data_IF_707230277359
#
_entry.id   IF_707230277359
#
_cell.length_a   1.000
_cell.length_b   1.000
_cell.length_c   1.000
_cell.angle_alpha   90.00
_cell.angle_beta   90.00
_cell.angle_gamma   90.00
#
_symmetry.space_group_name_H-M   'P 1'
#
loop_
_entity.id
_entity.type
_entity.pdbx_description
1 polymer ?
#
# COMPACT_ATOMS: atom_id res chain seq x y z
N UNK A 1 -4.99 57.01 1.08
CA UNK A 1 -4.66 56.43 0.21
C UNK A 1 -5.50 55.91 -0.79
N UNK A 2 -5.71 56.33 -1.75
CA UNK A 2 -7.02 56.17 -3.34
C UNK A 2 -6.30 55.13 -3.49
N UNK A 3 -6.83 54.24 -3.58
CA UNK A 3 -7.16 53.18 -4.63
C UNK A 3 -7.67 53.39 -5.96
N UNK A 4 -6.49 53.78 -7.20
CA UNK A 4 -6.75 53.67 -8.41
C UNK A 4 -7.83 52.87 -8.86
N UNK A 5 -8.71 53.05 -10.31
CA UNK A 5 -9.59 52.31 -10.39
C UNK A 5 -8.66 51.41 -11.72
N UNK A 6 -7.37 51.73 -11.94
CA UNK A 6 -6.53 50.56 -12.34
C UNK A 6 -5.96 49.38 -11.04
N UNK A 7 -5.96 49.41 -10.34
CA UNK A 7 -6.10 48.87 -9.44
C UNK A 7 -6.87 47.49 -9.33
N UNK A 8 -8.36 48.00 -9.05
CA UNK A 8 -9.01 47.64 -9.14
C UNK A 8 -9.66 47.01 -10.37
N UNK A 9 -9.42 47.53 -11.72
CA UNK A 9 -9.67 46.59 -12.68
C UNK A 9 -8.56 45.35 -13.07
N UNK A 10 -7.30 45.53 -12.20
CA UNK A 10 -6.29 44.80 -12.24
C UNK A 10 -6.65 43.31 -11.09
N UNK A 11 -7.47 43.65 -10.54
CA UNK A 11 -7.84 42.80 -9.52
C UNK A 11 -8.85 41.87 -9.98
N UNK A 12 -10.15 42.73 -10.94
CA UNK A 12 -10.65 42.06 -11.63
C UNK A 12 -10.55 40.73 -12.61
N UNK A 13 -9.28 41.49 -13.68
CA UNK A 13 -8.80 40.77 -14.57
C UNK A 13 -8.53 39.47 -14.14
N UNK A 14 -7.53 39.34 -12.86
CA UNK A 14 -7.34 38.40 -12.38
C UNK A 14 -8.08 37.14 -11.77
N UNK A 15 -9.59 37.94 -11.73
CA UNK A 15 -10.70 37.16 -11.30
C UNK A 15 -11.16 36.36 -12.57
N UNK A 16 -11.37 36.99 -13.69
CA UNK A 16 -11.73 36.49 -14.71
C UNK A 16 -11.40 35.54 -15.56
N UNK A 17 -10.31 34.82 -15.14
CA UNK A 17 -9.07 34.09 -15.77
C UNK A 17 -9.59 32.57 -14.67
N UNK A 18 -10.52 32.52 -14.02
CA UNK A 18 -10.95 30.86 -13.51
C UNK A 18 -12.07 30.31 -13.77
N UNK A 19 -11.70 29.34 -15.09
CA UNK A 19 -12.20 28.92 -15.26
C UNK A 19 -12.94 28.27 -14.34
N UNK A 20 -14.23 28.20 -14.27
CA UNK A 20 -14.78 27.16 -12.89
C UNK A 20 -15.50 25.93 -13.65
N UNK A 21 -14.09 25.02 -13.84
CA UNK A 21 -14.33 23.96 -14.01
C UNK A 21 -14.08 23.62 -12.72
N UNK A 22 -15.42 22.50 -12.64
CA UNK A 22 -15.84 22.28 -11.40
C UNK A 22 -14.85 20.84 -10.97
N UNK A 23 -14.12 21.74 -9.89
CA UNK A 23 -12.45 21.14 -9.01
C UNK A 23 -13.04 19.80 -7.70
N UNK A 24 -13.78 18.96 -8.54
CA UNK A 24 -14.12 17.69 -7.86
C UNK A 24 -13.56 16.65 -7.45
N UNK A 25 -12.29 16.90 -8.67
CA UNK A 25 -11.29 15.46 -8.96
C UNK A 25 -9.54 15.94 -8.24
N UNK A 26 -9.50 17.11 -7.53
CA UNK A 26 -8.37 17.42 -7.33
C UNK A 26 -8.37 16.99 -5.76
N UNK A 27 -6.86 16.66 -5.23
CA UNK A 27 -6.58 16.37 -4.23
C UNK A 27 -6.02 18.19 -3.41
N UNK A 28 -7.27 18.56 -2.05
CA UNK A 28 -7.24 19.59 -1.69
C UNK A 28 -5.56 20.01 -0.58
N UNK A 29 -4.66 19.23 -0.59
CA UNK A 29 -3.08 19.39 -0.14
C UNK A 29 -1.94 20.17 -1.34
N UNK A 30 -2.41 18.78 -2.34
CA UNK A 30 -1.46 19.20 -3.74
C UNK A 30 -1.89 19.39 -4.89
N UNK A 31 -3.25 19.80 -4.85
CA UNK A 31 -3.85 20.29 -6.25
C UNK A 31 -3.20 19.56 -7.21
N UNK A 32 -3.83 17.96 -7.41
CA UNK A 32 -3.32 17.39 -8.48
C UNK A 32 -4.20 16.53 -8.43
N UNK A 33 -4.85 15.69 -9.53
CA UNK A 33 -5.87 14.90 -9.68
C UNK A 33 -5.64 13.96 -8.18
N UNK A 34 -7.01 13.48 -8.17
CA UNK A 34 -7.36 12.34 -7.31
C UNK A 34 -6.69 10.66 -8.00
N UNK A 35 -5.80 10.19 -7.18
CA UNK A 35 -5.26 9.16 -7.70
C UNK A 35 -6.80 7.93 -7.16
N UNK A 36 -6.44 6.57 -7.52
CA UNK A 36 -7.08 5.19 -7.54
C UNK A 36 -7.49 5.25 -6.17
N UNK A 37 -6.85 5.55 -4.51
CA UNK A 37 -6.73 5.18 -3.57
C UNK A 37 -6.97 6.38 -2.82
N UNK A 38 -7.97 7.62 -2.98
CA UNK A 38 -8.19 8.92 -2.74
C UNK A 38 -9.01 8.60 -1.46
N UNK A 39 -9.02 9.10 -0.77
CA UNK A 39 -9.72 9.22 0.67
C UNK A 39 -10.80 10.60 0.55
N UNK A 40 -12.38 10.54 1.38
CA UNK A 40 -12.95 11.25 1.10
C UNK A 40 -13.00 11.34 3.26
N UNK A 41 -13.06 12.31 3.87
CA UNK A 41 -13.11 12.28 4.89
C UNK A 41 -14.55 12.62 5.26
N UNK A 42 -15.21 12.25 6.54
CA UNK A 42 -16.55 12.76 7.24
C UNK A 42 -16.90 13.82 6.67
N UNK A 43 -15.46 14.90 6.62
CA UNK A 43 -16.37 16.72 6.09
C UNK A 43 -15.74 16.55 4.70
N UNK A 44 -16.68 15.78 4.12
CA UNK A 44 -16.41 15.53 2.49
C UNK A 44 -15.66 16.08 2.06
N UNK A 45 -14.46 16.42 2.33
CA UNK A 45 -13.09 16.95 1.33
C UNK A 45 -11.94 15.74 1.13
N UNK A 46 -11.58 15.92 -0.25
CA UNK A 46 -11.09 14.49 -0.46
C UNK A 46 -9.25 14.83 -0.62
N UNK A 47 -8.88 13.56 -0.14
CA UNK A 47 -7.22 13.79 -0.33
C UNK A 47 -6.74 12.33 -1.20
N UNK A 48 -5.32 12.84 -2.17
CA UNK A 48 -4.90 11.45 -2.42
C UNK A 48 -3.78 11.21 -0.98
N UNK A 49 -3.68 9.56 -0.75
CA UNK A 49 -3.77 8.91 0.56
C UNK A 49 -2.08 9.40 1.15
N UNK A 50 -1.52 9.38 -0.10
CA UNK A 50 -0.08 9.84 0.44
C UNK A 50 0.27 11.06 0.82
N UNK A 51 -0.26 12.61 0.24
CA UNK A 51 -0.27 13.40 1.12
C UNK A 51 -0.94 13.36 2.26
N UNK A 52 -2.11 12.98 2.44
CA UNK A 52 -2.98 12.86 3.51
C UNK A 52 -2.26 12.19 4.50
N UNK A 53 -1.58 10.96 4.65
CA UNK A 53 -0.74 10.23 5.68
C UNK A 53 0.44 11.10 5.99
N UNK A 54 0.64 11.48 4.99
CA UNK A 54 2.13 12.22 5.45
C UNK A 54 1.69 13.51 6.71
N UNK A 55 0.39 14.22 6.48
CA UNK A 55 0.14 15.31 7.10
C UNK A 55 -0.67 14.78 8.43
N UNK A 56 -1.33 13.87 8.30
CA UNK A 56 -1.76 13.28 9.72
C UNK A 56 -0.51 12.58 10.54
N UNK A 57 0.61 12.03 9.86
CA UNK A 57 1.93 11.20 10.37
C UNK A 57 2.45 12.84 11.22
N UNK A 58 2.54 13.73 10.85
CA UNK A 58 3.17 14.49 11.35
C UNK A 58 2.12 15.77 12.59
N UNK A 59 1.31 15.60 12.00
CA UNK A 59 -0.35 15.98 12.99
C UNK A 59 -0.54 14.86 14.11
N UNK A 60 0.59 13.32 14.16
CA UNK A 60 0.31 12.63 15.63
C UNK A 60 1.80 12.38 16.24
N UNK A 61 2.92 12.55 15.47
CA UNK A 61 4.36 12.30 15.29
C UNK A 61 5.21 13.01 15.97
N UNK A 62 4.63 14.27 15.50
CA UNK A 62 5.92 15.69 16.04
C UNK A 62 5.99 15.77 17.54
N UNK A 63 6.79 16.10 17.45
CA UNK A 63 6.96 16.37 18.73
C UNK A 63 7.34 17.96 19.31
N UNK A 64 7.05 18.60 18.46
CA UNK A 64 7.06 20.22 18.74
C UNK A 64 6.28 20.61 19.20
N UNK A 65 6.97 21.18 20.58
CA UNK A 65 6.65 22.33 21.90
C UNK A 65 5.55 23.12 21.59
N UNK A 66 5.39 23.76 20.21
CA UNK A 66 4.31 24.18 20.07
C UNK A 66 3.06 24.32 19.63
N UNK A 67 2.97 22.59 20.10
CA UNK A 67 1.60 21.96 19.31
C UNK A 67 0.95 22.12 20.68
N UNK A 68 -0.63 23.07 20.65
CA UNK A 68 -1.72 23.35 21.93
C UNK A 68 -2.55 21.77 21.70
N UNK A 69 -2.74 21.39 20.32
CA UNK A 69 -3.55 20.36 19.99
C UNK A 69 -3.42 18.95 20.04
N UNK A 70 -3.56 18.36 21.62
CA UNK A 70 -3.54 17.01 21.56
C UNK A 70 -4.84 15.97 20.96
N UNK A 71 -4.70 15.10 19.98
CA UNK A 71 -5.46 14.48 19.30
C UNK A 71 -5.07 12.61 20.13
N UNK A 72 -6.81 12.40 19.81
CA UNK A 72 -6.69 11.27 20.81
C UNK A 72 -6.19 9.86 20.10
N UNK A 73 -5.82 8.63 20.48
CA UNK A 73 -5.53 7.64 19.54
C UNK A 73 -6.39 7.47 18.44
N UNK A 74 -7.34 7.43 18.21
CA UNK A 74 -8.41 6.91 17.34
C UNK A 74 -8.56 8.48 16.62
N UNK A 75 -8.11 9.26 16.61
CA UNK A 75 -8.68 10.63 16.04
C UNK A 75 -7.66 11.09 15.45
N UNK A 76 -8.28 11.76 14.01
CA UNK A 76 -7.40 12.81 13.18
C UNK A 76 -8.10 14.33 13.08
N UNK A 77 -6.97 15.10 12.35
CA UNK A 77 -7.54 16.33 12.01
C UNK A 77 -7.52 16.48 10.08
N UNK A 78 -8.67 16.47 9.91
CA UNK A 78 -8.53 17.42 8.03
C UNK A 78 -7.66 18.42 8.58
N UNK A 79 -6.64 18.12 7.06
CA UNK A 79 -5.78 19.46 6.73
C UNK A 79 -6.14 20.28 6.32
N UNK A 80 -7.55 20.06 5.61
CA UNK A 80 -8.26 21.45 5.07
C UNK A 80 -9.22 22.37 5.87
N UNK A 81 -10.36 21.71 6.63
CA UNK A 81 -10.80 22.47 7.72
C UNK A 81 -10.94 22.38 9.17
N UNK A 82 -10.13 21.65 9.59
CA UNK A 82 -9.26 21.59 11.13
C UNK A 82 -10.54 20.51 11.63
N UNK A 83 -11.87 20.19 11.43
CA UNK A 83 -12.46 18.97 11.72
C UNK A 83 -11.72 18.05 12.21
N UNK A 84 -12.08 17.70 13.35
CA UNK A 84 -11.64 16.67 14.31
C UNK A 84 -12.57 15.60 14.22
N UNK A 85 -11.77 14.12 13.47
CA UNK A 85 -12.69 13.04 13.23
C UNK A 85 -12.20 11.53 14.03
N UNK A 86 -13.44 11.14 14.68
CA UNK A 86 -13.29 9.40 15.64
C UNK A 86 -12.59 8.98 14.89
N UNK A 87 -11.70 8.28 13.33
CA UNK A 87 -11.94 7.49 12.77
C UNK A 87 -10.41 7.61 12.12
N UNK A 88 -9.53 6.61 11.66
CA UNK A 88 -8.24 6.36 11.39
C UNK A 88 -8.25 6.09 10.06
N UNK A 89 -6.84 6.41 9.31
CA UNK A 89 -7.09 6.18 7.61
C UNK A 89 -7.03 4.57 7.88
N UNK A 90 -7.28 4.47 6.25
CA UNK A 90 -7.16 2.88 5.97
C UNK A 90 -5.70 2.51 5.70
N UNK A 91 -5.62 1.00 6.34
CA UNK A 91 -4.14 0.74 5.47
C UNK A 91 -4.17 0.64 3.75
N UNK A 92 -3.19 1.91 3.31
CA UNK A 92 -2.81 1.67 1.80
C UNK A 92 -1.44 1.29 1.34
N UNK A 93 -0.83 0.43 1.18
CA UNK A 93 0.51 0.31 1.15
C UNK A 93 1.09 1.60 -0.40
N UNK A 94 1.94 2.18 0.38
CA UNK A 94 2.75 3.58 -0.43
C UNK A 94 4.02 3.53 -0.34
N UNK A 95 5.12 4.11 -0.62
CA UNK A 95 6.31 4.49 -0.53
C UNK A 95 6.63 4.69 1.07
N UNK A 96 5.69 5.59 1.25
CA UNK A 96 5.66 6.48 2.80
C UNK A 96 4.99 5.86 3.84
N UNK A 97 3.96 4.53 3.19
CA UNK A 97 2.96 3.52 4.01
C UNK A 97 3.77 1.92 4.38
N UNK A 98 4.43 1.56 4.41
CA UNK A 98 4.95 0.03 4.02
C UNK A 98 4.75 -0.48 5.03
N UNK A 99 4.21 -0.27 6.09
CA UNK A 99 3.73 -1.09 7.63
C UNK A 99 2.75 -0.13 8.41
N UNK A 100 1.63 -0.70 8.92
CA UNK A 100 0.61 -0.07 9.69
C UNK A 100 1.28 0.73 10.71
N UNK A 101 0.83 1.63 11.26
CA UNK A 101 1.20 2.56 12.36
C UNK A 101 0.48 3.15 13.73
N UNK A 102 0.34 2.17 14.76
CA UNK A 102 -0.98 2.93 15.63
C UNK A 102 -0.88 4.24 15.36
N UNK A 103 -2.34 4.48 16.00
CA UNK A 103 -2.92 6.29 15.68
C UNK A 103 -2.75 6.59 14.30
N UNK A 104 -2.27 5.74 13.69
CA UNK A 104 -2.80 6.57 12.26
C UNK A 104 -3.45 5.86 11.39
N UNK A 105 -3.18 4.96 11.03
CA UNK A 105 -3.91 3.40 10.21
C UNK A 105 -4.01 1.98 10.90
N UNK A 106 -3.96 2.33 12.15
CA UNK A 106 -4.24 1.05 13.27
C UNK A 106 -4.53 1.06 14.92
N UNK A 107 -5.33 0.64 15.26
CA UNK A 107 -6.07 -0.14 14.77
C UNK A 107 -7.27 -0.39 13.92
N UNK A 108 -7.27 -1.47 13.15
CA UNK A 108 -8.33 -1.29 11.94
C UNK A 108 -9.72 -0.85 12.47
N UNK A 109 -10.18 -1.58 13.80
CA UNK A 109 -11.44 -1.47 14.05
C UNK A 109 -11.94 0.55 14.30
N UNK A 110 -10.96 1.31 14.38
CA UNK A 110 -10.65 2.70 14.27
C UNK A 110 -10.63 2.85 12.93
N UNK A 111 -10.63 2.59 11.80
CA UNK A 111 -10.14 2.98 10.90
C UNK A 111 -11.42 3.09 9.50
N UNK A 112 -11.13 3.81 9.36
CA UNK A 112 -12.77 4.35 7.99
C UNK A 112 -12.42 3.10 7.11
N UNK A 113 -13.48 2.89 6.56
CA UNK A 113 -14.13 2.24 5.39
C UNK A 113 -13.34 2.73 4.17
N UNK A 114 -12.82 2.13 3.13
CA UNK A 114 -12.36 2.14 1.85
C UNK A 114 -12.73 1.73 0.80
N UNK A 115 -12.14 0.23 0.79
CA UNK A 115 -12.65 -0.93 -0.16
C UNK A 115 -12.91 -1.95 0.26
N UNK A 116 -13.80 -2.65 -0.47
CA UNK A 116 -13.90 -4.21 -0.46
C UNK A 116 -12.66 -4.89 -1.32
N UNK A 117 -12.48 -5.96 -0.36
CA UNK A 117 -11.49 -7.13 -1.21
C UNK A 117 -12.74 -8.17 -1.95
N UNK A 118 -12.24 -7.97 -3.08
CA UNK A 118 -12.86 -8.62 -4.47
C UNK A 118 -12.59 -10.10 -4.34
N UNK A 119 -11.95 -10.68 -3.30
CA UNK A 119 -10.96 -12.15 -3.17
C UNK A 119 -12.49 -13.45 -2.72
N UNK A 120 -12.27 -14.23 -3.74
CA UNK A 120 -13.62 -15.29 -3.88
C UNK A 120 -12.37 -16.11 -3.44
N UNK A 121 -12.92 -17.30 -2.32
CA UNK A 121 -12.60 -18.70 -1.89
C UNK A 121 -12.26 -19.80 -2.55
N UNK A 122 -11.69 -20.46 -3.15
CA UNK A 122 -11.93 -21.15 -3.74
C UNK A 122 -11.92 -22.64 -3.38
N UNK A 123 -11.84 -23.13 -2.22
CA UNK A 123 -12.02 -23.91 -1.43
C UNK A 123 -11.92 -23.88 0.19
N UNK A 124 -12.61 -24.95 0.86
CA UNK A 124 -13.17 -24.49 2.16
C UNK A 124 -14.72 -24.56 2.41
N UNK A 125 -14.75 -23.88 4.33
CA UNK A 125 -15.83 -23.62 4.62
C UNK A 125 -16.37 -22.21 4.11
N UNK A 126 -15.92 -21.50 3.41
CA UNK A 126 -16.28 -19.92 3.19
C UNK A 126 -16.03 -20.13 1.22
N UNK A 127 -16.11 -21.26 0.54
CA UNK A 127 -16.11 -21.22 -0.71
C UNK A 127 -17.31 -20.75 -1.27
N UNK A 128 -16.94 -20.25 -2.83
CA UNK A 128 -17.72 -18.82 -3.42
C UNK A 128 -17.76 -17.95 -2.39
N UNK A 129 -17.56 -17.63 -1.11
CA UNK A 129 -17.65 -16.55 -0.80
C UNK A 129 -16.94 -15.52 -0.99
N UNK A 130 -17.18 -13.99 -0.58
CA UNK A 130 -16.22 -12.91 -1.12
C UNK A 130 -14.90 -12.93 0.79
N UNK A 131 -14.23 -12.06 0.11
CA UNK A 131 -13.32 -11.30 1.26
C UNK A 131 -13.76 -10.30 1.95
N UNK A 132 -14.43 -10.03 3.00
CA UNK A 132 -15.12 -8.55 3.94
C UNK A 132 -13.98 -7.84 4.63
N UNK A 133 -13.02 -8.11 4.35
CA UNK A 133 -11.75 -7.55 5.17
C UNK A 133 -11.37 -5.74 3.82
N UNK A 134 -11.00 -5.02 4.67
CA UNK A 134 -10.47 -3.62 3.69
C UNK A 134 -9.69 -3.96 3.13
N UNK A 135 -10.04 -3.66 1.81
CA UNK A 135 -9.05 -3.59 0.75
C UNK A 135 -8.70 -1.82 0.46
N UNK A 136 -7.73 -2.22 -0.99
CA UNK A 136 -6.97 -0.71 -1.49
C UNK A 136 -6.81 -1.65 -3.06
N UNK A 137 -6.75 -0.70 -3.82
CA UNK A 137 -6.77 -0.58 -5.12
C UNK A 137 -4.85 -1.06 -5.73
N UNK A 138 -5.02 -1.72 -6.27
CA UNK A 138 -3.41 -2.04 -6.72
C UNK A 138 -3.47 -2.24 -8.16
N UNK A 139 -2.19 -2.73 -8.80
CA UNK A 139 -2.23 -3.26 -10.39
C UNK A 139 -2.75 -4.31 -10.69
N UNK A 140 -3.13 -5.37 -9.73
CA UNK A 140 -3.72 -6.52 -9.76
C UNK A 140 -5.41 -6.81 -9.35
N UNK A 141 -5.66 -5.49 -8.96
CA UNK A 141 -6.95 -5.61 -8.60
C UNK A 141 -7.08 -5.05 -7.34
N UNK A 142 -8.14 -4.88 -6.76
CA UNK A 142 -8.81 -4.47 -5.43
C UNK A 142 -8.58 -5.62 -4.12
N UNK A 143 -7.93 -5.50 -3.63
CA UNK A 143 -7.32 -6.76 -2.72
C UNK A 143 -7.18 -6.13 -1.22
N UNK A 144 -7.22 -7.07 0.08
CA UNK A 144 -6.92 -6.52 0.89
C UNK A 144 -5.02 -7.21 0.94
N UNK A 145 -4.43 -6.67 2.28
CA UNK A 145 -3.27 -6.76 2.27
C UNK A 145 -2.53 -8.43 2.41
N UNK A 146 -3.16 -8.94 3.18
CA UNK A 146 -3.12 -10.69 2.99
C UNK A 146 -3.33 -11.51 1.74
N UNK A 147 -4.43 -10.89 1.12
CA UNK A 147 -4.20 -11.45 -0.33
C UNK A 147 -3.85 -10.62 -1.89
N UNK A 148 -3.14 -9.27 -1.44
CA UNK A 148 -2.67 -8.81 -2.51
C UNK A 148 -1.20 -9.45 -2.43
N UNK A 149 -0.63 -9.86 -0.85
CA UNK A 149 0.96 -10.39 -0.90
C UNK A 149 0.85 -11.89 -1.59
N UNK A 150 -0.06 -12.04 -1.29
CA UNK A 150 -0.35 -13.96 -1.68
C UNK A 150 -0.53 -14.02 -3.35
N UNK A 151 -1.15 -12.93 -3.85
CA UNK A 151 -1.00 -12.67 -5.54
C UNK A 151 0.13 -13.01 -5.97
N UNK A 152 0.76 -11.27 -5.35
CA UNK A 152 2.10 -11.31 -5.90
C UNK A 152 3.15 -12.41 -5.97
N UNK A 153 2.68 -13.23 -4.75
CA UNK A 153 3.75 -14.05 -4.67
C UNK A 153 3.36 -15.59 -5.50
N UNK A 154 2.69 -15.53 -5.97
CA UNK A 154 1.81 -16.32 -6.74
C UNK A 154 2.16 -16.15 -8.75
N UNK A 155 1.92 -14.99 -8.57
CA UNK A 155 2.48 -14.26 -9.59
C UNK A 155 4.24 -14.48 -9.98
N UNK A 156 5.35 -14.13 -9.03
CA UNK A 156 6.77 -14.51 -8.53
C UNK A 156 6.85 -15.60 -8.82
N UNK A 157 6.86 -16.79 -8.15
CA UNK A 157 6.43 -17.94 -8.04
C UNK A 157 6.22 -18.66 -10.09
N UNK A 158 5.36 -17.67 -10.70
CA UNK A 158 4.91 -18.44 -12.10
C UNK A 158 6.16 -17.85 -12.80
N UNK A 159 6.25 -16.76 -12.67
CA UNK A 159 7.51 -15.87 -13.58
C UNK A 159 8.87 -17.10 -13.28
N UNK A 160 9.54 -17.18 -12.43
CA UNK A 160 10.12 -18.01 -11.55
C UNK A 160 9.27 -19.44 -12.82
N UNK A 161 9.72 -19.59 -13.51
CA UNK A 161 10.02 -20.79 -14.37
C UNK A 161 10.90 -21.42 -14.25
N UNK A 162 10.90 -22.45 -13.41
CA UNK A 162 12.19 -23.68 -13.27
C UNK A 162 12.56 -24.27 -14.41
N UNK A 163 13.49 -23.68 -15.46
CA UNK A 163 14.08 -24.41 -16.26
C UNK A 163 14.94 -25.50 -16.60
N UNK A 164 14.28 -26.85 -16.09
CA UNK A 164 14.53 -28.13 -16.17
C UNK A 164 16.22 -27.89 -16.34
N UNK A 165 17.24 -28.24 -16.39
CA UNK A 165 18.39 -28.81 -17.52
C UNK A 165 18.85 -30.26 -16.84
N UNK A 166 19.93 -30.31 -17.65
CA UNK A 166 20.51 -31.90 -17.62
C UNK A 166 20.93 -32.35 -15.86
N UNK A 167 21.60 -31.43 -15.77
CA UNK A 167 22.35 -31.51 -14.26
C UNK A 167 21.01 -31.77 -13.38
N UNK A 168 19.87 -31.30 -13.11
CA UNK A 168 18.55 -31.39 -12.63
C UNK A 168 18.02 -32.93 -12.52
N UNK A 169 18.19 -33.12 -13.42
CA UNK A 169 18.01 -34.52 -13.40
C UNK A 169 18.41 -35.71 -12.84
N UNK A 170 19.88 -35.45 -12.61
CA UNK A 170 20.60 -36.34 -12.03
C UNK A 170 20.40 -36.08 -10.27
N UNK A 171 19.43 -35.11 -10.31
CA UNK A 171 19.37 -34.86 -8.66
C UNK A 171 17.63 -35.19 -8.67
N UNK A 172 17.21 -35.68 -9.33
CA UNK A 172 15.48 -35.81 -9.36
C UNK A 172 15.88 -37.12 -8.65
N UNK A 173 16.66 -38.25 -8.29
CA UNK A 173 17.05 -39.22 -7.97
C UNK A 173 17.24 -39.22 -6.13
N UNK A 174 17.25 -38.30 -5.86
CA UNK A 174 17.35 -37.98 -4.12
C UNK A 174 16.25 -37.91 -3.73
N UNK A 175 16.24 -38.01 -2.40
CA UNK A 175 15.02 -37.97 -1.51
C UNK A 175 15.43 -36.37 -0.92
N UNK A 176 14.37 -35.77 -0.56
CA UNK A 176 13.96 -34.66 0.48
C UNK A 176 15.14 -34.35 0.91
N UNK A 177 15.74 -35.26 2.21
CA UNK A 177 16.03 -35.67 3.47
C UNK A 177 17.26 -35.50 2.73
N UNK A 178 17.81 -36.20 2.09
CA UNK A 178 19.56 -35.55 0.96
C UNK A 178 19.81 -34.91 0.74
N UNK A 179 18.39 -34.01 -0.15
CA UNK A 179 18.65 -32.57 -0.82
C UNK A 179 18.88 -31.80 0.28
N UNK A 180 18.46 -31.89 1.49
CA UNK A 180 18.61 -30.93 2.71
C UNK A 180 19.85 -31.49 3.37
N UNK A 181 20.90 -32.41 3.21
CA UNK A 181 21.75 -32.40 3.89
C UNK A 181 22.60 -31.64 2.60
N UNK A 182 22.44 -31.89 1.14
CA UNK A 182 23.71 -31.18 0.62
C UNK A 182 23.39 -29.92 0.73
N UNK A 183 22.19 -29.37 1.24
CA UNK A 183 21.79 -27.94 1.30
C UNK A 183 22.64 -27.34 2.58
N UNK A 184 22.26 -28.15 3.35
CA UNK A 184 23.08 -28.04 4.74
C UNK A 184 24.64 -27.93 4.31
N UNK A 185 24.89 -28.77 4.09
CA UNK A 185 26.63 -28.51 3.87
C UNK A 185 27.10 -27.25 3.16
N UNK A 186 26.35 -26.55 2.31
CA UNK A 186 26.53 -25.74 1.33
C UNK A 186 25.72 -24.31 2.54
N UNK A 187 25.68 -24.19 3.35
CA UNK A 187 24.81 -23.31 4.29
C UNK A 187 23.90 -23.06 3.55
N UNK A 188 22.70 -23.38 3.01
CA UNK A 188 21.55 -22.87 2.18
C UNK A 188 20.48 -23.05 2.88
N UNK A 189 19.54 -22.39 2.46
CA UNK A 189 18.05 -22.58 3.00
C UNK A 189 17.35 -23.53 2.65
N UNK A 190 16.99 -24.67 3.65
CA UNK A 190 16.01 -25.78 3.61
C UNK A 190 14.53 -25.98 3.67
N UNK A 191 14.28 -24.85 2.88
CA UNK A 191 12.79 -25.00 3.13
C UNK A 191 12.13 -25.05 1.20
N UNK A 192 11.28 -25.48 1.09
CA UNK A 192 10.40 -25.56 0.07
C UNK A 192 10.28 -27.44 -0.05
N UNK A 193 9.32 -27.29 -2.02
CA UNK A 193 9.03 -28.22 -2.64
C UNK A 193 10.49 -28.82 -3.54
N UNK A 194 10.51 -29.97 -3.81
CA UNK A 194 11.91 -30.57 -4.09
C UNK A 194 12.18 -30.34 -5.19
N UNK A 195 11.72 -29.95 -6.09
CA UNK A 195 12.50 -28.91 -7.08
C UNK A 195 12.88 -27.16 -6.63
N UNK A 196 12.26 -26.82 -6.11
CA UNK A 196 13.02 -25.72 -5.23
C UNK A 196 14.48 -26.27 -5.06
N UNK A 197 14.04 -27.20 -3.87
CA UNK A 197 15.62 -27.66 -3.63
C UNK A 197 16.62 -28.28 -4.48
N UNK A 198 16.42 -28.50 -5.67
CA UNK A 198 17.28 -28.87 -6.63
C UNK A 198 17.74 -27.64 -7.25
N UNK A 199 16.75 -26.80 -7.84
CA UNK A 199 16.85 -25.60 -8.59
C UNK A 199 17.96 -24.87 -7.57
N UNK A 200 18.11 -24.32 -6.18
CA UNK A 200 18.74 -23.88 -5.40
C UNK A 200 20.14 -24.89 -5.27
N UNK A 201 20.53 -25.96 -5.01
CA UNK A 201 21.41 -26.68 -5.33
C UNK A 201 22.24 -26.31 -6.51
N UNK A 202 21.85 -25.91 -8.12
CA UNK A 202 21.80 -26.12 -9.43
C UNK A 202 22.54 -24.66 -9.39
N UNK A 203 21.78 -23.79 -9.21
CA UNK A 203 22.22 -21.70 -9.35
C UNK A 203 23.46 -21.75 -8.30
N UNK A 204 23.49 -22.14 -7.40
CA UNK A 204 24.22 -21.45 -6.04
C UNK A 204 26.00 -22.43 -6.54
N UNK A 205 25.92 -23.56 -7.37
CA UNK A 205 27.15 -24.41 -7.99
C UNK A 205 27.66 -23.46 -8.57
N UNK A 206 26.72 -23.11 -9.70
CA UNK A 206 27.44 -21.83 -10.65
C UNK A 206 28.03 -20.67 -10.47
N UNK A 207 27.71 -20.09 -9.19
CA UNK A 207 27.89 -19.35 -8.31
C UNK A 207 29.68 -19.19 -7.63
N UNK A 208 30.07 -20.27 -7.44
CA UNK A 208 31.43 -21.01 -7.40
C UNK A 208 32.22 -21.75 -8.77
N UNK A 209 31.97 -21.63 -9.91
CA UNK A 209 32.88 -22.18 -10.95
C UNK A 209 33.11 -20.68 -11.81
N UNK A 210 32.99 -19.83 -11.86
CA UNK A 210 32.96 -18.31 -12.55
C UNK A 210 34.53 -17.95 -11.54
#
# INVERSE_FOLDING_TARGET
MQITDQNKNLFLSLLEEDDVTDNDNECLITSTKLTDNFITLPCTHKFNYEPLFEAVKIQKLSKTSYRTLHLAINEIQCPYCRTIHNKLLPFVPTEANKRTIISINAPDKFCMHHMECSWKFKSGIRKNTLCNCKAYKSEVGVFCKSHHSRIIKQKEAAEVSIHWNGEMESLKKFTIPQLKVILHKGNLKKTGNKACLINRIVTNKKKYTT
#
